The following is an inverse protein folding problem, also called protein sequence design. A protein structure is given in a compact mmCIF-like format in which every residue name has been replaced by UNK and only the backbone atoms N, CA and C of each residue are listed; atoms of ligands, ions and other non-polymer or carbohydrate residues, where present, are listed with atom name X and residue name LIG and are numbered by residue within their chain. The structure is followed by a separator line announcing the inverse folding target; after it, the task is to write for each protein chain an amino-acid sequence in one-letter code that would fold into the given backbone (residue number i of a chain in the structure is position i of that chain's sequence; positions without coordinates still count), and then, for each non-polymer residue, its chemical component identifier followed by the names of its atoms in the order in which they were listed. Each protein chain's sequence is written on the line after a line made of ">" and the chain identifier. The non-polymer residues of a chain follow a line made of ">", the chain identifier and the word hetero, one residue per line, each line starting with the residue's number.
data_IF_959612971582
#
_entry.id   IF_959612971582
#
_cell.length_a   1.000
_cell.length_b   1.000
_cell.length_c   1.000
_cell.angle_alpha   90.00
_cell.angle_beta   90.00
_cell.angle_gamma   90.00
#
_symmetry.space_group_name_H-M   'P 1'
#
loop_
_entity.id
_entity.type
_entity.pdbx_description
1 polymer ?
#
# COMPACT_ATOMS: atom_id res chain seq x y z
N UNK A 1 -58.34 23.74 -27.92
CA UNK A 1 -57.54 23.85 -26.61
C UNK A 1 -56.09 23.21 -26.91
N UNK A 2 -54.56 24.43 -26.74
CA UNK A 2 -53.35 23.94 -27.13
C UNK A 2 -52.80 23.60 -25.80
N UNK A 3 -52.28 22.42 -25.13
CA UNK A 3 -51.55 22.37 -23.98
C UNK A 3 -50.21 22.29 -24.04
N UNK A 4 -49.39 23.48 -23.50
CA UNK A 4 -48.34 23.93 -24.37
C UNK A 4 -47.30 22.94 -22.86
N UNK A 5 -46.43 22.76 -23.22
CA UNK A 5 -45.67 21.85 -22.44
C UNK A 5 -44.37 22.69 -22.16
N UNK A 6 -44.32 23.24 -20.48
CA UNK A 6 -42.99 23.56 -19.80
C UNK A 6 -41.85 22.37 -20.07
N UNK A 7 -41.11 22.58 -21.15
CA UNK A 7 -39.96 21.97 -20.45
C UNK A 7 -39.01 22.77 -19.07
N UNK A 8 -39.10 21.91 -17.80
CA UNK A 8 -38.45 22.30 -16.87
C UNK A 8 -36.58 22.44 -17.25
N UNK A 9 -36.07 23.05 -17.10
CA UNK A 9 -33.98 23.40 -17.85
C UNK A 9 -33.86 22.72 -16.13
N UNK A 10 -33.73 21.57 -15.97
CA UNK A 10 -32.76 20.95 -14.74
C UNK A 10 -31.26 22.07 -14.95
N UNK A 11 -31.23 23.18 -14.15
CA UNK A 11 -29.81 23.19 -13.83
C UNK A 11 -29.03 22.55 -12.69
N UNK A 12 -27.95 22.05 -13.33
CA UNK A 12 -27.09 21.08 -12.98
C UNK A 12 -25.93 21.97 -12.28
N UNK A 13 -26.37 22.04 -11.02
CA UNK A 13 -25.67 22.78 -10.49
C UNK A 13 -24.32 22.18 -9.98
N UNK A 14 -23.19 22.51 -10.96
CA UNK A 14 -21.62 22.41 -10.75
C UNK A 14 -21.00 22.36 -8.99
N UNK A 15 -21.04 21.22 -8.24
CA UNK A 15 -20.92 21.41 -6.97
C UNK A 15 -19.45 21.87 -6.74
N UNK A 16 -19.21 22.43 -5.90
CA UNK A 16 -17.74 23.64 -5.80
C UNK A 16 -16.61 22.46 -5.51
N UNK A 17 -15.65 22.76 -6.60
CA UNK A 17 -14.30 22.09 -6.62
C UNK A 17 -13.71 22.48 -5.02
N UNK A 18 -13.61 21.21 -4.49
CA UNK A 18 -13.13 21.21 -3.31
C UNK A 18 -11.51 21.93 -2.72
N UNK A 19 -11.27 23.04 -2.13
CA UNK A 19 -9.68 23.82 -2.09
C UNK A 19 -9.16 22.80 -1.00
N UNK A 20 -7.75 23.10 -1.15
CA UNK A 20 -7.10 22.55 -0.37
C UNK A 20 -6.20 20.71 -0.85
N UNK A 21 -5.79 20.10 -0.15
CA UNK A 21 -5.33 18.87 -0.36
C UNK A 21 -6.22 18.20 -1.53
N UNK A 22 -7.55 18.07 -0.83
CA UNK A 22 -8.41 17.64 -2.19
C UNK A 22 -8.45 18.05 -3.91
N UNK A 23 -8.56 19.34 -2.93
CA UNK A 23 -8.41 19.73 -5.09
C UNK A 23 -7.23 18.58 -6.15
N UNK A 24 -6.05 18.66 -5.01
CA UNK A 24 -5.01 17.90 -5.75
C UNK A 24 -5.00 16.50 -5.89
N UNK A 25 -5.79 15.63 -5.01
CA UNK A 25 -6.21 14.18 -5.25
C UNK A 25 -6.89 13.85 -6.14
N UNK A 26 -6.82 12.81 -7.32
CA UNK A 26 -7.36 12.74 -8.33
C UNK A 26 -8.85 11.23 -7.89
N UNK A 27 -9.78 11.51 -8.72
CA UNK A 27 -10.96 10.84 -7.93
C UNK A 27 -10.56 9.07 -8.43
N UNK A 28 -9.97 8.35 -7.57
CA UNK A 28 -9.67 6.71 -7.80
C UNK A 28 -11.23 5.90 -8.37
N UNK A 29 -11.57 5.23 -9.28
CA UNK A 29 -12.78 4.56 -9.36
C UNK A 29 -12.32 2.91 -8.96
N UNK A 30 -13.08 2.13 -8.21
CA UNK A 30 -12.44 0.75 -7.42
C UNK A 30 -11.82 0.77 -6.44
N UNK A 31 -12.95 1.46 -5.34
CA UNK A 31 -12.33 1.74 -4.09
C UNK A 31 -13.60 -0.06 -3.02
N UNK A 32 -12.21 -1.09 -2.74
CA UNK A 32 -13.03 -1.83 -1.81
C UNK A 32 -12.31 -1.74 -0.66
N UNK A 33 -13.33 -1.60 0.43
CA UNK A 33 -12.93 -1.11 2.02
C UNK A 33 -13.13 -2.38 2.58
N UNK A 34 -12.23 -2.91 3.26
CA UNK A 34 -12.18 -4.10 4.46
C UNK A 34 -11.91 -4.11 5.70
N UNK A 35 -13.01 -4.61 6.89
CA UNK A 35 -12.83 -3.89 8.36
C UNK A 35 -12.54 -5.21 9.00
N UNK A 36 -11.64 -5.09 9.34
CA UNK A 36 -11.29 -6.43 10.70
C UNK A 36 -11.47 -6.09 11.94
N UNK A 37 -11.29 -7.38 13.18
CA UNK A 37 -10.93 -8.11 12.68
C UNK A 37 -12.02 -9.39 11.68
N UNK A 38 -12.00 -9.73 11.07
CA UNK A 38 -12.89 -10.72 10.12
C UNK A 38 -11.97 -12.48 9.85
N UNK A 39 -12.72 -13.64 9.87
CA UNK A 39 -11.84 -14.56 9.04
C UNK A 39 -11.88 -13.84 7.58
N UNK A 40 -10.65 -14.34 7.23
CA UNK A 40 -9.91 -13.96 5.79
C UNK A 40 -9.29 -12.64 5.56
N UNK A 41 -9.87 -11.59 6.66
CA UNK A 41 -8.78 -10.41 6.34
C UNK A 41 -7.33 -10.05 6.00
N UNK A 42 -6.84 -11.38 6.58
CA UNK A 42 -5.20 -11.22 6.19
C UNK A 42 -4.98 -12.03 4.68
N UNK A 43 -5.88 -12.85 4.39
CA UNK A 43 -5.45 -13.58 2.93
C UNK A 43 -6.18 -12.58 2.04
N UNK A 44 -6.28 -11.75 1.93
CA UNK A 44 -6.11 -10.32 0.74
C UNK A 44 -4.67 -10.35 0.63
N UNK A 45 -3.88 -9.51 1.97
CA UNK A 45 -2.36 -9.71 1.38
C UNK A 45 -1.90 -10.80 0.87
N UNK A 46 -2.20 -11.61 1.53
CA UNK A 46 -1.40 -13.09 0.62
C UNK A 46 -2.11 -13.20 -0.35
N UNK A 47 -2.95 -12.88 -0.94
CA UNK A 47 -3.47 -13.27 -2.51
C UNK A 47 -2.81 -12.15 -3.58
N UNK A 48 -3.04 -10.89 -2.68
CA UNK A 48 -2.78 -10.13 -3.93
C UNK A 48 -1.02 -10.20 -3.99
N UNK A 49 -0.03 -10.53 -3.11
CA UNK A 49 1.32 -10.77 -3.17
C UNK A 49 1.57 -11.68 -3.65
N UNK A 50 0.75 -12.89 -3.69
CA UNK A 50 0.86 -14.11 -4.33
C UNK A 50 0.47 -14.01 -5.47
N UNK A 51 -0.31 -13.31 -6.00
CA UNK A 51 -0.62 -13.04 -7.97
C UNK A 51 0.47 -12.00 -8.76
N UNK A 52 0.94 -11.42 -7.99
CA UNK A 52 1.74 -10.75 -8.76
C UNK A 52 2.68 -10.91 -9.65
N UNK A 53 3.02 -10.42 -10.71
CA UNK A 53 3.90 -10.94 -11.68
C UNK A 53 4.96 -9.88 -12.47
N UNK A 54 5.04 -8.66 -11.88
CA UNK A 54 6.04 -7.76 -12.26
C UNK A 54 6.29 -7.23 -11.26
N UNK A 55 5.87 -6.55 -10.15
CA UNK A 55 6.72 -5.65 -9.34
C UNK A 55 5.64 -5.29 -8.28
N UNK A 56 6.23 -5.33 -6.60
CA UNK A 56 5.58 -4.89 -5.59
C UNK A 56 6.72 -4.48 -4.95
N UNK A 57 6.17 -2.84 -5.25
CA UNK A 57 6.96 -1.75 -3.71
C UNK A 57 5.66 -2.04 -2.37
N UNK A 58 6.54 -1.89 -0.98
CA UNK A 58 5.99 -2.12 0.29
C UNK A 58 6.42 -1.01 0.80
N UNK A 59 5.99 -0.04 1.39
CA UNK A 59 5.83 0.82 2.39
C UNK A 59 5.38 0.33 3.96
N UNK A 60 6.10 0.06 5.17
CA UNK A 60 5.38 -0.84 6.16
C UNK A 60 6.21 -0.25 6.99
N UNK A 61 5.46 0.29 8.11
CA UNK A 61 5.71 0.55 9.37
C UNK A 61 6.18 -0.59 10.25
N UNK A 62 5.31 -1.33 10.20
CA UNK A 62 5.52 -2.70 11.16
C UNK A 62 5.05 -4.17 10.27
N UNK A 63 5.94 -4.90 9.71
CA UNK A 63 5.94 -5.63 9.37
C UNK A 63 6.69 -7.10 10.18
N UNK A 64 6.11 -8.04 10.63
CA UNK A 64 5.97 -8.56 11.43
C UNK A 64 5.30 -10.25 11.29
N UNK A 65 4.57 -10.03 10.43
CA UNK A 65 4.16 -10.95 9.66
C UNK A 65 4.55 -12.45 9.36
N UNK A 66 5.14 -13.66 9.44
CA UNK A 66 5.70 -14.50 8.76
C UNK A 66 5.05 -14.62 7.15
N UNK A 67 3.80 -15.24 7.47
CA UNK A 67 2.83 -15.54 6.23
C UNK A 67 2.99 -14.35 4.90
N UNK A 68 2.73 -13.21 5.65
CA UNK A 68 3.05 -12.11 4.47
C UNK A 68 4.73 -12.34 4.23
N UNK A 69 5.50 -12.22 4.65
CA UNK A 69 7.32 -12.02 4.21
C UNK A 69 7.93 -12.58 4.07
N UNK A 70 6.48 -14.31 3.97
CA UNK A 70 7.16 -15.49 3.38
C UNK A 70 6.88 -15.06 1.73
N UNK A 71 5.48 -14.76 1.53
CA UNK A 71 4.61 -14.40 0.24
C UNK A 71 5.49 -13.66 -0.28
N UNK A 72 6.31 -12.56 -0.27
CA UNK A 72 6.98 -11.49 -0.56
C UNK A 72 8.61 -12.37 -1.02
N UNK A 73 8.90 -13.05 -0.14
CA UNK A 73 10.21 -13.83 -0.40
C UNK A 73 9.58 -14.78 -1.58
N UNK A 74 9.00 -15.84 -1.71
CA UNK A 74 7.82 -16.59 -3.21
C UNK A 74 8.29 -15.42 -4.07
N UNK A 75 7.41 -14.08 -4.20
CA UNK A 75 7.55 -13.26 -5.31
C UNK A 75 8.67 -12.84 -6.03
N UNK A 76 9.32 -12.50 -5.05
CA UNK A 76 10.95 -12.32 -5.18
C UNK A 76 11.52 -13.27 -6.17
N UNK A 77 11.23 -14.32 -5.76
CA UNK A 77 12.18 -16.01 -6.25
C UNK A 77 10.90 -16.25 -7.21
N UNK A 78 10.03 -16.38 -7.51
CA UNK A 78 9.35 -15.95 -9.14
C UNK A 78 9.47 -15.17 -10.12
N UNK A 79 10.69 -14.02 -9.41
CA UNK A 79 10.77 -13.28 -10.92
C UNK A 79 10.41 -12.08 -10.57
N UNK A 80 9.42 -11.84 -9.88
CA UNK A 80 8.71 -9.88 -9.40
C UNK A 80 9.99 -9.31 -8.99
N UNK A 81 10.33 -8.04 -8.97
CA UNK A 81 10.76 -7.32 -8.43
C UNK A 81 10.15 -7.13 -7.23
N UNK A 82 10.55 -7.12 -6.14
CA UNK A 82 10.13 -6.29 -4.71
C UNK A 82 10.99 -6.05 -4.10
N UNK A 83 10.94 -4.36 -3.77
CA UNK A 83 10.95 -3.08 -2.82
C UNK A 83 10.54 -3.13 -1.83
N UNK A 84 11.04 -3.53 -0.53
CA UNK A 84 10.65 -3.06 0.86
C UNK A 84 10.74 -1.81 1.53
N UNK A 85 10.55 -1.21 2.10
CA UNK A 85 10.63 0.39 2.62
C UNK A 85 10.10 0.36 3.95
N UNK A 86 11.19 0.17 4.89
CA UNK A 86 10.40 -0.32 6.76
C UNK A 86 11.08 1.14 7.71
N UNK A 87 9.92 0.98 8.29
CA UNK A 87 10.20 2.60 9.46
C UNK A 87 11.14 1.68 10.48
N UNK A 88 12.06 2.62 10.80
CA UNK A 88 13.43 3.22 11.61
C UNK A 88 13.16 2.64 12.94
N UNK A 89 12.18 2.63 13.70
CA UNK A 89 12.06 2.32 15.08
C UNK A 89 12.07 1.82 15.92
N UNK A 90 11.67 0.36 15.02
CA UNK A 90 11.63 -1.43 15.81
C UNK A 90 12.96 -1.16 16.09
N UNK A 91 13.12 -2.51 17.12
CA UNK A 91 14.81 -2.38 17.60
C UNK A 91 14.80 -4.00 16.68
N UNK A 92 16.18 -3.75 15.85
CA UNK A 92 16.62 -4.99 15.16
C UNK A 92 15.53 -5.76 13.91
N UNK A 93 15.91 -6.69 12.93
CA UNK A 93 15.51 -7.09 11.98
C UNK A 93 14.67 -8.41 12.59
N UNK A 94 13.45 -9.03 11.94
CA UNK A 94 13.00 -9.79 12.22
C UNK A 94 13.87 -11.05 10.88
N UNK A 95 14.09 -12.30 11.61
CA UNK A 95 14.84 -13.13 11.08
C UNK A 95 14.04 -13.65 9.50
N UNK A 96 12.68 -13.56 9.72
CA UNK A 96 12.07 -13.73 8.61
C UNK A 96 12.40 -12.63 7.24
N UNK A 97 12.80 -11.61 7.78
CA UNK A 97 13.09 -10.24 7.09
C UNK A 97 14.71 -11.00 6.51
N UNK A 98 15.47 -10.60 7.36
CA UNK A 98 16.53 -11.52 7.08
C UNK A 98 16.87 -12.51 6.24
N UNK A 99 15.80 -13.69 6.23
CA UNK A 99 15.97 -15.26 5.36
C UNK A 99 15.26 -14.29 4.25
N UNK A 100 14.92 -13.45 3.69
CA UNK A 100 14.29 -13.26 2.39
C UNK A 100 15.31 -12.12 1.83
N UNK A 101 16.19 -11.27 2.56
CA UNK A 101 16.81 -10.13 2.09
C UNK A 101 18.07 -10.34 0.87
N UNK A 102 18.60 -11.45 1.14
CA UNK A 102 19.54 -12.43 -0.58
C UNK A 102 18.72 -12.22 -1.31
N UNK A 103 17.48 -12.76 -1.71
CA UNK A 103 16.87 -12.92 -2.68
C UNK A 103 16.74 -12.12 -4.18
N UNK A 104 17.02 -12.51 -4.81
CA UNK A 104 18.07 -12.03 -6.33
C UNK A 104 17.16 -10.89 -6.47
N UNK A 105 15.83 -10.40 -6.81
CA UNK A 105 14.82 -9.65 -6.59
C UNK A 105 14.48 -8.81 -5.72
N UNK A 106 14.79 -9.18 -4.56
CA UNK A 106 14.34 -8.57 -3.52
C UNK A 106 15.61 -7.16 -2.85
N UNK A 107 15.04 -5.92 -2.92
CA UNK A 107 15.48 -5.08 -2.07
C UNK A 107 14.65 -4.27 -0.83
N UNK A 108 15.60 -4.36 0.04
CA UNK A 108 15.40 -4.23 1.74
C UNK A 108 15.84 -2.67 1.78
N UNK A 109 15.25 -1.82 2.34
CA UNK A 109 15.86 -0.53 2.86
C UNK A 109 14.66 -0.42 4.14
N UNK A 110 15.65 0.34 5.11
CA UNK A 110 15.10 0.92 6.62
C UNK A 110 15.13 2.40 6.50
N UNK A 111 14.40 3.25 6.82
CA UNK A 111 14.60 4.22 7.36
C UNK A 111 15.44 4.95 8.86
N UNK A 112 15.93 5.89 8.61
CA UNK A 112 16.88 6.79 9.55
C UNK A 112 16.21 6.93 10.46
N UNK A 113 16.87 6.22 11.36
CA UNK A 113 16.35 6.76 12.88
C UNK A 113 15.56 8.53 13.29
N UNK A 114 14.98 8.56 12.96
CA UNK A 114 14.14 10.15 13.81
C UNK A 114 13.54 10.02 14.60
N UNK A 115 12.50 11.30 14.85
CA UNK A 115 11.43 11.70 15.48
C UNK A 115 10.33 11.13 14.79
N UNK A 116 10.60 11.26 13.61
CA UNK A 116 9.38 11.68 12.84
C UNK A 116 9.02 9.79 12.30
N UNK A 117 7.85 9.46 11.91
CA UNK A 117 7.86 8.06 12.08
C UNK A 117 7.30 7.75 10.09
N UNK A 118 8.07 6.84 9.43
CA UNK A 118 7.35 6.36 8.13
C UNK A 118 5.98 5.37 8.56
N UNK A 119 4.75 6.26 8.51
CA UNK A 119 3.69 5.25 9.33
C UNK A 119 2.79 4.51 7.90
N UNK A 120 3.03 4.37 6.82
CA UNK A 120 2.47 3.81 5.99
C UNK A 120 2.39 2.64 6.18
N UNK A 121 1.26 1.86 5.71
CA UNK A 121 0.79 0.27 5.82
C UNK A 121 0.59 0.21 4.03
N UNK A 122 1.25 0.18 3.13
CA UNK A 122 0.64 -0.04 1.90
C UNK A 122 1.89 -0.57 0.71
N UNK A 123 1.50 -0.98 -0.18
CA UNK A 123 2.18 -1.22 -0.97
C UNK A 123 1.05 -1.69 -2.40
N UNK A 124 1.98 -1.23 -3.73
CA UNK A 124 0.82 -1.64 -4.80
C UNK A 124 1.93 -3.13 -5.72
N UNK A 125 0.97 -3.46 -6.29
CA UNK A 125 1.09 -4.96 -6.95
C UNK A 125 1.09 -4.09 -8.57
N UNK A 126 2.03 -4.78 -9.32
CA UNK A 126 2.24 -4.73 -11.21
C UNK A 126 1.81 -3.37 -11.48
N UNK A 127 1.71 -2.29 -11.01
CA UNK A 127 1.35 -0.98 -10.74
C UNK A 127 -0.18 -0.76 -11.17
N UNK A 128 -1.24 -1.78 -10.73
CA UNK A 128 -2.37 -1.91 -10.98
C UNK A 128 -3.49 -1.75 -9.93
N UNK A 129 -2.52 -1.92 -8.74
CA UNK A 129 -3.71 -2.13 -7.61
C UNK A 129 -2.42 -1.58 -6.36
N UNK A 130 -3.31 -1.15 -5.39
CA UNK A 130 -3.29 -0.33 -3.88
C UNK A 130 -3.66 -0.92 -2.91
N UNK A 131 -2.83 -1.41 -1.89
CA UNK A 131 -3.47 -1.74 -0.83
C UNK A 131 -2.92 -0.69 0.04
N UNK A 132 -3.70 -0.11 0.80
CA UNK A 132 -3.74 0.66 2.46
C UNK A 132 -4.50 0.27 3.11
N UNK A 133 -4.64 1.09 3.94
CA UNK A 133 -5.27 1.61 5.37
C UNK A 133 -4.98 1.54 6.51
N UNK A 134 -5.47 0.76 7.71
CA UNK A 134 -4.59 1.13 9.35
C UNK A 134 -4.14 0.11 9.44
N UNK A 135 -4.15 -1.12 8.99
CA UNK A 135 -4.03 -2.27 9.36
C UNK A 135 -2.37 -2.44 9.06
N UNK A 136 -1.86 -2.53 10.10
CA UNK A 136 0.15 -3.14 10.15
C UNK A 136 0.00 -4.37 9.09
N UNK A 137 1.07 -4.96 8.61
CA UNK A 137 1.54 -6.19 8.53
C UNK A 137 1.66 -7.49 9.62
N UNK A 138 0.75 -7.46 10.35
CA UNK A 138 1.27 -8.00 12.03
C UNK A 138 0.36 -9.14 12.08
N UNK A 139 0.14 -9.79 12.93
CA UNK A 139 -0.99 -10.76 13.28
C UNK A 139 -1.89 -9.81 14.10
N UNK A 140 -1.11 -8.84 14.86
CA UNK A 140 -2.14 -8.17 15.95
C UNK A 140 -3.15 -6.89 15.53
N UNK A 141 -2.34 -6.92 13.90
CA UNK A 141 -3.55 -5.85 13.07
C UNK A 141 -3.94 -6.50 12.10
N UNK A 142 -3.83 -7.44 11.96
CA UNK A 142 -5.02 -8.29 11.62
C UNK A 142 -6.28 -9.46 12.14
N UNK A 143 -6.02 -9.51 13.50
CA UNK A 143 -6.89 -10.36 14.68
C UNK A 143 -6.99 -9.78 15.81
N UNK A 144 -6.37 -8.62 15.85
CA UNK A 144 -6.39 -8.29 17.46
C UNK A 144 -6.95 -6.64 17.52
N UNK A 145 -7.26 -6.02 16.11
CA UNK A 145 -7.28 -4.52 15.77
C UNK A 145 -8.21 -4.04 15.41
N UNK A 146 -9.45 -3.15 15.59
CA UNK A 146 -10.15 -2.71 14.82
C UNK A 146 -9.56 -2.16 13.49
N UNK A 147 -9.49 -2.10 12.52
CA UNK A 147 -8.59 -2.08 11.28
C UNK A 147 -9.46 -1.98 9.78
N UNK A 148 -9.06 -0.98 9.21
CA UNK A 148 -9.61 -1.14 7.84
C UNK A 148 -8.22 -1.75 6.90
N UNK A 149 -8.65 -1.95 6.05
CA UNK A 149 -8.20 -2.29 4.52
C UNK A 149 -8.23 -2.09 3.42
N UNK A 150 -8.40 -1.15 2.81
CA UNK A 150 -8.60 -0.07 1.65
C UNK A 150 -7.97 -0.98 0.46
N UNK A 151 -8.78 -1.59 -0.66
CA UNK A 151 -8.00 -1.86 -2.10
C UNK A 151 -7.89 -0.64 -3.21
N UNK A 152 -7.39 -0.19 -3.98
CA UNK A 152 -7.91 0.65 -4.74
C UNK A 152 -7.50 0.02 -6.04
N UNK A 153 -8.12 -0.07 -7.16
CA UNK A 153 -7.43 -0.84 -8.38
C UNK A 153 -7.43 0.31 -9.73
N UNK A 154 -6.63 1.28 -8.91
CA UNK A 154 -6.45 2.30 -10.42
C UNK A 154 -5.31 2.60 -10.99
N UNK A 155 -4.62 2.84 -11.51
CA UNK A 155 -3.24 2.91 -12.32
C UNK A 155 -2.92 4.12 -11.52
N UNK A 156 -3.94 5.60 -11.93
CA UNK A 156 -3.46 6.79 -11.04
C UNK A 156 -2.89 6.64 -9.80
N UNK A 157 -4.09 6.21 -8.55
CA UNK A 157 -3.80 6.29 -7.33
C UNK A 157 -2.25 5.15 -7.13
N UNK A 158 -1.72 4.60 -8.17
CA UNK A 158 -0.66 3.34 -8.21
C UNK A 158 0.61 4.31 -8.09
N UNK A 159 0.63 5.03 -9.32
CA UNK A 159 1.69 6.53 -9.95
C UNK A 159 1.63 7.24 -8.22
N UNK A 160 0.78 7.89 -7.84
CA UNK A 160 1.04 8.85 -7.05
C UNK A 160 1.68 7.88 -5.63
N UNK A 161 1.19 6.84 -5.23
CA UNK A 161 2.08 5.79 -4.63
C UNK A 161 3.53 5.51 -4.53
N UNK A 162 3.66 5.31 -6.31
CA UNK A 162 5.21 5.00 -5.92
C UNK A 162 6.01 6.02 -6.12
N UNK A 163 5.18 7.32 -6.86
CA UNK A 163 6.21 9.15 -6.67
C UNK A 163 6.19 8.99 -5.09
N UNK A 164 5.47 8.93 -4.47
CA UNK A 164 5.81 9.29 -2.57
C UNK A 164 6.54 7.86 -2.96
N UNK A 165 6.27 6.66 -3.04
CA UNK A 165 7.66 5.43 -2.38
C UNK A 165 9.00 5.86 -2.80
N UNK A 166 9.03 6.68 -4.45
CA UNK A 166 10.26 6.85 -4.62
C UNK A 166 11.07 7.99 -3.82
N UNK A 167 9.99 8.96 -3.21
CA UNK A 167 10.73 9.89 -2.66
C UNK A 167 11.45 9.45 -1.26
N UNK A 168 10.49 8.28 -0.51
CA UNK A 168 10.83 7.74 0.76
C UNK A 168 11.98 6.93 0.33
N UNK A 169 12.33 6.06 -0.08
CA UNK A 169 13.03 5.39 -0.97
C UNK A 169 14.43 5.92 -1.20
N UNK A 170 14.84 7.51 -2.18
CA UNK A 170 15.56 8.37 -2.27
C UNK A 170 16.20 8.77 -1.26
N UNK A 171 16.28 8.81 0.27
CA UNK A 171 16.08 9.58 1.28
C UNK A 171 17.67 8.94 1.64
N UNK A 172 18.40 9.98 2.01
CA UNK A 172 20.23 9.97 2.23
C UNK A 172 20.54 8.92 3.61
N UNK A 173 19.54 8.83 4.39
CA UNK A 173 19.59 8.50 5.69
C UNK A 173 19.11 7.08 5.75
N UNK A 174 18.51 6.25 4.35
CA UNK A 174 18.40 5.15 4.03
C UNK A 174 19.57 4.04 4.59
N UNK A 175 19.19 2.94 5.15
CA UNK A 175 20.36 1.71 5.47
C UNK A 175 19.55 0.61 4.72
N UNK A 176 20.48 0.15 3.91
CA UNK A 176 20.34 -1.13 3.42
C UNK A 176 20.50 -2.29 3.87
N UNK A 177 19.38 -3.26 3.69
CA UNK A 177 19.04 -4.30 4.83
C UNK A 177 19.25 -5.32 3.32
N UNK A 178 20.42 -6.62 3.62
CA UNK A 178 20.61 -7.98 3.02
C UNK A 178 22.14 -6.79 2.54
N UNK A 179 22.70 -8.38 1.84
CA UNK A 179 23.94 -7.85 0.82
C UNK A 179 24.46 -7.73 -0.44
N UNK A 180 22.99 -7.18 -0.88
CA UNK A 180 22.58 -6.89 -2.39
C UNK A 180 22.18 -5.51 -3.02
#
# INVERSE_FOLDING_TARGET
>A
MKRLLLAAAATFSVPPQPGGLLSQEPLAVGVRVFYGPRPGFEDLDLRLIGGAKKSIDMAAYVLTDRAVISALGGAAMRGVRVRIYLDGEERGLSPAIEAIAAARNMQIKRKGRSRDLMHLKSYQVDGRALRSGSANFSVSGAEFQDNDLILIESPAAVEQFEETFERLWARSDNQKIGTR
#
